data_IF_385837100163
#
_entry.id   IF_385837100163
#
_cell.length_a   1.000
_cell.length_b   1.000
_cell.length_c   1.000
_cell.angle_alpha   90.00
_cell.angle_beta   90.00
_cell.angle_gamma   90.00
#
_symmetry.space_group_name_H-M   'P 1'
#
loop_
_entity.id
_entity.type
_entity.pdbx_description
1 polymer ?
#
# COMPACT_ATOMS: atom_id res chain seq x y z
N UNK A 1 0.35 -5.54 4.12
CA UNK A 1 1.58 -7.04 5.55
C UNK A 1 0.81 -6.76 6.34
N UNK A 2 1.33 -7.91 7.18
CA UNK A 2 0.83 -8.00 8.39
C UNK A 2 1.13 -6.19 8.81
N UNK A 3 0.26 -5.69 10.16
CA UNK A 3 0.14 -4.59 10.66
C UNK A 3 -0.01 -3.37 9.55
N UNK A 4 -0.01 -3.67 8.31
CA UNK A 4 -0.48 -2.60 7.24
C UNK A 4 -1.88 -2.19 7.68
N UNK A 5 -2.36 -0.60 7.75
CA UNK A 5 -3.36 0.23 8.04
C UNK A 5 -3.84 1.07 6.89
N UNK A 6 -4.75 1.45 6.09
CA UNK A 6 -4.55 1.76 4.65
C UNK A 6 -6.11 2.45 5.01
N UNK A 7 -6.80 2.59 5.86
CA UNK A 7 -7.88 3.84 6.48
C UNK A 7 -8.90 3.17 7.28
N UNK A 8 -10.19 3.69 7.23
CA UNK A 8 -11.59 3.19 8.28
C UNK A 8 -12.63 3.08 7.55
N UNK A 9 -12.74 2.85 6.02
CA UNK A 9 -14.10 2.83 5.42
C UNK A 9 -14.16 1.29 5.07
N UNK A 10 -15.27 0.59 4.74
CA UNK A 10 -15.30 -0.87 4.82
C UNK A 10 -13.96 -1.08 3.65
N UNK A 11 -13.77 -1.17 2.74
CA UNK A 11 -13.01 -1.41 1.98
C UNK A 11 -11.44 -1.31 2.60
N UNK A 12 -11.33 -0.28 2.88
CA UNK A 12 -9.86 0.09 3.48
C UNK A 12 -9.64 -1.02 4.83
N UNK A 13 -10.39 -0.98 5.90
CA UNK A 13 -10.72 -2.21 6.53
C UNK A 13 -10.32 -3.36 6.24
N UNK A 14 -10.77 -3.99 5.10
CA UNK A 14 -10.83 -5.39 4.26
C UNK A 14 -9.18 -5.27 4.37
N UNK A 15 -8.94 -4.38 3.30
CA UNK A 15 -7.06 -4.53 3.18
C UNK A 15 -5.88 -3.99 4.39
N UNK A 16 -6.58 -3.70 5.39
CA UNK A 16 -5.81 -3.34 6.65
C UNK A 16 -5.85 -4.19 7.74
N UNK A 17 -4.91 -4.98 7.38
CA UNK A 17 -4.77 -6.41 8.63
C UNK A 17 -4.67 -5.95 10.22
N UNK A 18 -3.93 -4.72 10.42
CA UNK A 18 -3.86 -3.90 12.02
C UNK A 18 -5.65 -3.67 12.36
N UNK A 19 -6.43 -3.33 11.30
CA UNK A 19 -7.87 -3.72 11.45
C UNK A 19 -8.53 -5.26 11.63
N UNK A 20 -8.16 -5.92 10.90
CA UNK A 20 -9.11 -7.46 10.96
C UNK A 20 -8.46 -7.87 11.01
N UNK A 21 -6.97 -8.11 11.93
CA UNK A 21 -6.05 -8.66 12.92
C UNK A 21 -6.61 -8.53 14.61
N UNK A 22 -7.16 -7.11 14.37
CA UNK A 22 -7.25 -6.41 15.50
C UNK A 22 -8.69 -6.99 16.80
N UNK A 23 -8.50 -6.27 17.70
CA UNK A 23 -9.71 -6.58 18.50
C UNK A 23 -10.91 -6.10 17.79
N UNK A 24 -12.39 -6.98 17.73
CA UNK A 24 -12.98 -7.06 17.26
C UNK A 24 -13.03 -6.96 15.52
N UNK A 25 -11.99 -7.51 15.19
CA UNK A 25 -11.92 -7.70 13.43
C UNK A 25 -12.14 -9.22 13.20
N UNK A 26 -12.33 -9.39 12.27
CA UNK A 26 -13.12 -10.89 11.41
C UNK A 26 -11.87 -11.61 11.05
N UNK A 27 -10.55 -11.42 10.53
CA UNK A 27 -10.01 -11.79 9.92
C UNK A 27 -9.92 -11.25 8.19
N UNK A 28 -8.85 -11.47 8.16
CA UNK A 28 -8.71 -11.00 6.23
C UNK A 28 -10.08 -11.95 5.12
N UNK A 29 -10.50 -11.05 4.96
CA UNK A 29 -11.47 -11.68 3.80
C UNK A 29 -10.60 -12.17 2.52
N UNK A 30 -11.52 -12.83 1.78
CA UNK A 30 -11.03 -14.01 0.77
C UNK A 30 -10.07 -13.99 -0.34
N UNK A 31 -10.61 -12.24 -0.30
CA UNK A 31 -9.46 -11.61 -1.25
C UNK A 31 -8.30 -11.06 -1.14
N UNK A 32 -8.27 -10.76 0.07
CA UNK A 32 -7.36 -10.28 0.79
C UNK A 32 -6.41 -11.44 1.20
N UNK A 33 -4.49 -10.82 0.90
CA UNK A 33 -3.52 -11.76 0.76
C UNK A 33 -2.89 -11.21 1.85
N UNK A 34 -2.37 -11.53 2.62
CA UNK A 34 -1.56 -11.09 4.01
C UNK A 34 0.28 -11.65 4.00
N UNK A 35 1.53 -10.46 3.63
CA UNK A 35 2.55 -11.10 3.52
C UNK A 35 3.39 -10.49 4.89
N UNK A 36 4.33 -11.43 5.80
CA UNK A 36 5.04 -11.64 6.96
C UNK A 36 5.60 -9.64 6.73
N UNK A 37 4.97 -9.44 8.02
CA UNK A 37 5.96 -7.81 7.82
C UNK A 37 7.42 -7.87 7.27
N UNK A 38 7.89 -7.01 6.42
CA UNK A 38 8.98 -6.98 5.65
C UNK A 38 10.02 -6.10 6.96
N UNK A 39 10.02 -6.30 7.94
CA UNK A 39 11.18 -6.07 9.12
C UNK A 39 12.56 -6.97 9.26
N UNK A 40 13.55 -6.41 8.92
CA UNK A 40 14.94 -7.17 8.57
C UNK A 40 15.74 -7.38 10.36
N UNK A 41 14.89 -6.37 10.95
CA UNK A 41 15.31 -6.20 12.30
C UNK A 41 14.86 -7.42 12.55
N UNK A 42 13.40 -7.32 13.45
CA UNK A 42 12.98 -8.12 13.82
C UNK A 42 12.13 -9.09 13.54
N UNK A 43 11.81 -8.63 12.04
CA UNK A 43 10.66 -9.84 11.36
C UNK A 43 11.25 -11.59 11.06
N UNK A 44 10.36 -12.37 10.46
CA UNK A 44 10.76 -13.39 10.23
C UNK A 44 11.64 -13.62 9.13
N UNK A 45 12.30 -12.57 8.35
CA UNK A 45 13.89 -12.82 7.69
C UNK A 45 14.68 -11.64 8.01
N UNK A 46 15.76 -11.75 8.89
CA UNK A 46 16.88 -10.78 9.32
C UNK A 46 17.90 -10.93 8.02
N UNK A 47 18.21 -9.74 8.31
CA UNK A 47 20.23 -9.32 7.65
C UNK A 47 20.03 -8.93 6.12
N UNK A 48 21.36 -9.15 5.63
CA UNK A 48 21.28 -8.58 3.74
C UNK A 48 20.00 -8.99 3.11
N UNK A 49 19.70 -10.34 2.93
CA UNK A 49 18.83 -11.03 1.84
C UNK A 49 17.30 -11.34 2.57
N UNK A 50 17.25 -10.01 3.52
CA UNK A 50 15.75 -10.56 4.05
C UNK A 50 14.90 -9.89 2.91
N UNK A 51 15.15 -9.07 1.91
CA UNK A 51 14.27 -8.30 1.36
C UNK A 51 13.83 -9.62 0.14
N UNK A 52 14.89 -10.31 -0.33
CA UNK A 52 14.39 -11.13 -1.36
C UNK A 52 13.56 -12.35 -0.89
N UNK A 53 13.79 -12.36 0.48
CA UNK A 53 12.82 -13.38 1.25
C UNK A 53 11.36 -13.44 1.68
N UNK A 54 11.10 -11.47 1.30
CA UNK A 54 10.36 -10.83 1.64
C UNK A 54 9.24 -11.29 0.41
N UNK A 55 10.20 -10.74 -0.40
CA UNK A 55 9.32 -10.78 -2.26
C UNK A 55 9.06 -12.21 -2.82
N UNK A 56 9.84 -13.45 -1.98
CA UNK A 56 9.24 -14.55 -1.84
C UNK A 56 7.82 -14.95 -1.97
N UNK A 57 7.62 -14.06 -0.29
CA UNK A 57 6.22 -14.21 0.32
C UNK A 57 5.18 -13.76 -0.72
N UNK A 58 5.36 -12.73 -1.49
CA UNK A 58 4.70 -12.27 -2.56
C UNK A 58 4.08 -12.95 -3.52
N UNK A 59 5.36 -13.43 -3.61
CA UNK A 59 5.42 -14.31 -4.92
C UNK A 59 4.26 -15.68 -4.29
N UNK A 60 4.59 -16.40 -3.19
CA UNK A 60 3.36 -17.22 -2.89
C UNK A 60 2.43 -16.45 -2.89
N UNK A 61 2.26 -15.47 -2.46
CA UNK A 61 0.44 -15.47 -2.44
C UNK A 61 0.45 -14.66 -3.49
N UNK A 62 0.41 -14.44 -4.89
CA UNK A 62 0.57 -14.29 -6.19
C UNK A 62 0.12 -16.06 -7.30
N UNK A 63 1.02 -16.57 -6.82
CA UNK A 63 0.42 -18.26 -6.64
C UNK A 63 -0.88 -18.56 -6.35
N UNK A 64 -0.55 -18.32 -5.17
CA UNK A 64 -2.19 -19.00 -4.60
C UNK A 64 -3.19 -17.81 -5.05
N UNK A 65 -3.12 -16.84 -5.50
CA UNK A 65 -4.13 -16.33 -6.01
C UNK A 65 -4.72 -16.92 -7.95
N UNK A 66 -3.87 -17.39 -8.21
CA UNK A 66 -3.50 -17.61 -9.89
C UNK A 66 -4.05 -19.61 -9.64
N UNK A 67 -3.66 -19.92 -8.72
CA UNK A 67 -4.35 -21.50 -8.45
C UNK A 67 -5.74 -21.63 -8.26
N UNK A 68 -6.49 -20.12 -7.77
CA UNK A 68 -7.63 -20.37 -7.55
C UNK A 68 -8.24 -19.66 -8.61
N UNK A 69 -7.79 -19.36 -9.84
CA UNK A 69 -8.03 -18.96 -11.23
C UNK A 69 -8.64 -17.13 -10.90
N UNK A 70 -7.68 -16.94 -9.78
CA UNK A 70 -8.28 -15.00 -9.92
C UNK A 70 -7.07 -14.66 -10.31
N UNK A 71 -7.27 -13.23 -10.75
CA UNK A 71 -6.12 -12.45 -11.56
C UNK A 71 -5.82 -11.66 -10.06
N UNK A 72 -4.61 -11.28 -10.17
CA UNK A 72 -4.26 -9.96 -9.08
C UNK A 72 -4.73 -8.65 -9.64
N UNK A 73 -5.55 -7.98 -8.60
CA UNK A 73 -5.82 -6.63 -8.47
C UNK A 73 -5.04 -5.72 -7.99
N UNK A 74 -3.83 -5.65 -7.27
CA UNK A 74 -3.06 -5.11 -6.70
C UNK A 74 -2.92 -5.03 -5.63
N UNK A 75 -0.88 -4.65 -5.54
CA UNK A 75 -0.19 -4.64 -3.89
C UNK A 75 -0.33 -2.96 -3.18
N UNK A 76 -1.00 -3.35 -2.00
CA UNK A 76 -0.55 -1.63 -1.42
C UNK A 76 0.47 -1.92 -0.23
N UNK A 77 1.12 -0.82 -0.14
CA UNK A 77 1.92 -0.71 1.09
C UNK A 77 2.15 0.32 1.75
N UNK A 78 2.44 0.83 2.77
CA UNK A 78 2.85 1.86 3.12
C UNK A 78 4.50 1.64 3.13
N UNK A 79 5.45 2.70 2.28
CA UNK A 79 6.93 2.57 2.35
C UNK A 79 7.56 2.65 3.57
N UNK A 80 6.78 3.01 4.56
CA UNK A 80 7.98 2.93 6.18
C UNK A 80 6.31 2.59 6.88
N UNK A 81 6.74 1.34 7.08
CA UNK A 81 5.56 0.81 7.91
C UNK A 81 4.89 1.75 9.34
N UNK A 82 4.18 2.38 9.46
CA UNK A 82 3.95 3.28 10.56
C UNK A 82 2.73 2.37 11.75
N UNK A 83 1.96 2.00 11.33
CA UNK A 83 1.40 1.20 12.53
C UNK A 83 1.96 0.11 13.12
N UNK A 84 2.66 -0.73 12.02
CA UNK A 84 4.01 -1.48 12.52
C UNK A 84 5.05 -1.51 13.20
N UNK A 85 5.21 -0.07 13.77
CA UNK A 85 6.14 0.27 14.50
C UNK A 85 7.44 1.03 13.82
N UNK A 86 7.09 2.34 12.91
CA UNK A 86 7.81 2.96 11.95
C UNK A 86 9.09 2.08 11.30
N UNK A 87 8.59 0.74 10.61
CA UNK A 87 9.45 -0.55 10.23
C UNK A 87 9.82 0.17 8.57
N UNK A 88 11.15 0.73 8.60
CA UNK A 88 11.79 0.49 6.99
C UNK A 88 11.37 -0.74 6.74
N UNK A 89 11.12 -1.15 5.19
CA UNK A 89 11.17 -2.04 4.13
C UNK A 89 12.74 -2.35 3.57
N UNK A 90 13.18 -3.50 4.31
CA UNK A 90 14.77 -4.15 3.53
C UNK A 90 14.88 -3.60 1.89
N UNK A 91 16.17 -3.46 2.24
CA UNK A 91 16.61 -3.34 0.63
C UNK A 91 16.45 -4.13 -0.62
N UNK A 92 15.68 -3.40 -1.31
CA UNK A 92 15.37 -3.86 -2.62
C UNK A 92 13.82 -4.55 -2.85
N UNK A 93 13.16 -4.77 -1.58
CA UNK A 93 12.37 -5.24 -1.37
C UNK A 93 10.55 -4.91 -2.20
N UNK A 94 11.02 -3.69 -1.89
CA UNK A 94 9.66 -3.04 -2.77
C UNK A 94 9.69 -2.76 -3.93
N UNK A 95 11.38 -2.57 -5.27
CA UNK A 95 11.72 -2.27 -6.22
C UNK A 95 11.15 -4.00 -6.42
N UNK A 96 11.32 -5.03 -6.08
CA UNK A 96 11.58 -6.21 -6.87
C UNK A 96 9.59 -6.40 -6.78
N UNK A 97 9.22 -6.51 -5.58
CA UNK A 97 8.15 -6.51 -5.44
C UNK A 97 6.93 -5.98 -6.56
N UNK A 98 7.43 -5.10 -6.82
CA UNK A 98 6.66 -3.36 -7.55
C UNK A 98 6.90 -4.43 -9.23
N UNK A 99 8.13 -4.73 -9.75
CA UNK A 99 8.36 -5.85 -11.02
C UNK A 99 7.41 -6.98 -11.01
N UNK A 100 7.29 -7.41 -9.63
CA UNK A 100 6.65 -9.21 -9.92
C UNK A 100 5.33 -8.73 -10.10
N UNK A 101 4.66 -7.95 -9.37
CA UNK A 101 3.24 -7.33 -9.32
C UNK A 101 2.47 -6.74 -10.72
N UNK A 102 3.67 -6.20 -11.18
CA UNK A 102 3.06 -5.47 -12.61
C UNK A 102 3.06 -7.01 -13.68
N UNK A 103 4.54 -7.55 -13.68
CA UNK A 103 4.44 -8.79 -14.46
C UNK A 103 3.48 -9.70 -14.50
N UNK A 104 2.56 -10.02 -13.35
CA UNK A 104 1.51 -10.48 -12.75
C UNK A 104 0.12 -9.56 -13.22
N UNK A 105 0.89 -8.45 -13.77
CA UNK A 105 -0.90 -7.93 -13.79
C UNK A 105 -1.93 -6.78 -13.04
N UNK A 106 -0.88 -6.85 -11.59
CA UNK A 106 -1.26 -6.03 -10.32
C UNK A 106 -0.70 -4.66 -10.62
N UNK A 107 -1.74 -3.67 -10.13
CA UNK A 107 -1.15 -2.14 -9.81
C UNK A 107 -0.45 -2.36 -8.50
N UNK A 108 0.62 -0.82 -8.71
CA UNK A 108 1.21 -1.15 -7.24
C UNK A 108 0.78 0.05 -6.54
N UNK A 109 0.13 0.42 -5.58
CA UNK A 109 -0.09 1.66 -4.72
C UNK A 109 0.74 1.53 -3.76
N UNK A 110 1.34 2.85 -3.17
CA UNK A 110 2.13 3.11 -2.69
C UNK A 110 0.98 4.34 -1.84
N UNK A 111 0.64 3.99 -0.16
CA UNK A 111 0.18 4.38 0.89
C UNK A 111 1.46 5.70 1.87
N UNK A 112 0.76 6.65 0.45
CA UNK A 112 1.54 7.61 1.64
C UNK A 112 1.27 9.25 2.60
N UNK A 113 0.07 8.77 3.26
CA UNK A 113 -0.87 8.96 3.97
C UNK A 113 0.17 9.39 5.44
N UNK A 114 1.24 8.32 5.55
CA UNK A 114 1.98 8.89 6.98
C UNK A 114 3.38 9.55 6.28
N UNK A 115 4.34 9.17 5.37
CA UNK A 115 5.16 9.25 5.16
C UNK A 115 5.62 10.37 4.09
N UNK A 116 4.77 10.91 3.35
CA UNK A 116 4.72 12.07 2.20
C UNK A 116 4.80 13.02 2.49
N UNK A 117 5.09 13.80 1.88
CA UNK A 117 4.92 15.49 1.69
C UNK A 117 6.08 15.91 2.60
N UNK A 118 7.39 15.73 2.03
CA UNK A 118 8.72 16.25 3.29
C UNK A 118 8.84 14.97 4.34
N UNK A 119 7.83 14.33 4.77
CA UNK A 119 7.81 13.91 6.33
C UNK A 119 9.62 13.07 5.99
N UNK A 120 10.06 12.87 5.20
CA UNK A 120 11.60 11.90 5.44
C UNK A 120 12.35 13.14 5.15
N UNK A 121 12.46 14.29 5.20
CA UNK A 121 13.59 14.84 4.64
C UNK A 121 14.62 15.03 3.78
N UNK A 122 14.49 13.94 2.96
CA UNK A 122 15.67 13.42 1.97
C UNK A 122 14.57 13.60 0.98
N UNK A 123 13.49 13.45 0.72
CA UNK A 123 12.60 12.49 -0.15
C UNK A 123 11.41 13.33 -0.22
N UNK A 124 10.51 13.89 -0.98
CA UNK A 124 8.81 14.20 -0.60
C UNK A 124 8.02 13.36 -0.79
N UNK A 125 8.27 12.33 -1.38
CA UNK A 125 7.71 10.78 -1.30
C UNK A 125 8.38 10.01 -0.70
N UNK A 126 8.00 9.27 0.25
CA UNK A 126 8.37 7.80 1.17
C UNK A 126 8.56 6.51 -0.24
N UNK A 127 8.03 6.33 -1.60
CA UNK A 127 8.51 5.55 -2.22
C UNK A 127 9.67 5.79 -3.13
N UNK A 128 10.10 7.34 -2.84
CA UNK A 128 11.61 7.39 -3.78
C UNK A 128 12.50 7.01 -3.10
N UNK A 129 13.23 7.22 -1.50
CA UNK A 129 13.83 5.73 -0.70
C UNK A 129 14.36 4.66 -1.10
N UNK A 130 13.30 4.45 -1.95
CA UNK A 130 13.28 3.08 -2.59
C UNK A 130 13.39 3.01 -4.34
N UNK A 131 13.62 3.92 -4.70
CA UNK A 131 13.79 4.11 -6.29
C UNK A 131 12.71 3.34 -7.07
N UNK A 132 11.53 3.53 -6.94
CA UNK A 132 10.00 3.30 -7.28
C UNK A 132 9.24 4.17 -7.87
N UNK A 133 8.50 3.89 -8.78
CA UNK A 133 7.36 4.89 -9.23
C UNK A 133 6.36 3.56 -9.00
N UNK A 134 5.17 4.30 -7.96
CA UNK A 134 4.05 2.99 -7.89
C UNK A 134 2.88 3.56 -9.25
N UNK A 135 2.16 3.11 -9.09
CA UNK A 135 0.97 3.93 -10.14
C UNK A 135 -0.44 4.20 -9.64
N UNK A 136 -0.39 3.96 -8.31
CA UNK A 136 -1.28 4.90 -7.61
C UNK A 136 -0.78 5.43 -6.37
N UNK A 137 -0.76 6.56 -5.92
CA UNK A 137 -0.31 7.28 -4.37
C UNK A 137 -1.55 7.97 -3.63
N UNK A 138 -2.23 7.20 -2.50
CA UNK A 138 -2.41 7.58 -1.51
C UNK A 138 -1.91 8.84 -0.42
N UNK A 139 -2.47 9.97 -0.50
CA UNK A 139 -2.20 10.99 0.02
C UNK A 139 -2.72 11.41 1.44
N UNK A 140 -2.64 11.86 2.21
CA UNK A 140 -3.54 12.39 3.67
C UNK A 140 -3.05 13.40 5.11
N UNK A 141 -3.19 13.11 6.16
CA UNK A 141 -2.48 13.68 6.61
C UNK A 141 -1.77 15.15 6.59
N UNK A 142 -0.25 14.90 6.34
CA UNK A 142 0.15 15.98 6.06
C UNK A 142 -0.09 16.88 5.26
N UNK A 143 -0.63 16.19 4.12
CA UNK A 143 -0.82 17.06 2.87
C UNK A 143 -2.08 18.59 3.15
N UNK A 144 -2.77 18.24 3.98
CA UNK A 144 -3.51 19.60 4.62
C UNK A 144 -2.74 20.69 5.82
N UNK A 145 -1.90 19.96 6.26
CA UNK A 145 -1.13 21.04 7.69
C UNK A 145 -2.00 20.69 8.58
N UNK A 146 -3.33 20.17 8.65
CA UNK A 146 -4.20 20.18 10.16
C UNK A 146 -5.63 20.45 9.66
N UNK A 147 -5.71 20.75 8.52
CA UNK A 147 -6.91 20.60 7.75
C UNK A 147 -7.19 19.22 7.23
N UNK A 148 -8.52 18.50 7.30
CA UNK A 148 -8.86 16.92 6.65
C UNK A 148 -8.87 17.56 5.27
N UNK A 149 -7.93 16.86 4.06
CA UNK A 149 -7.60 16.73 2.77
C UNK A 149 -6.85 15.13 2.61
N UNK A 150 -7.54 14.78 2.10
CA UNK A 150 -7.05 13.57 0.73
C UNK A 150 -6.75 13.43 -0.61
N UNK A 151 -5.94 12.78 -0.96
CA UNK A 151 -6.19 12.90 -2.22
C UNK A 151 -5.62 11.38 -2.75
N UNK A 152 -5.83 11.49 -4.00
CA UNK A 152 -5.24 10.01 -4.90
C UNK A 152 -5.14 10.11 -5.62
N UNK A 153 -3.81 9.89 -6.13
CA UNK A 153 -2.81 10.25 -7.81
C UNK A 153 -2.56 9.01 -8.82
N UNK A 154 -2.93 8.77 -9.69
CA UNK A 154 -2.75 7.71 -10.63
C UNK A 154 -2.11 7.92 -11.81
N UNK A 155 -1.49 7.15 -12.43
CA UNK A 155 -1.23 7.15 -13.67
C UNK A 155 -2.37 7.41 -14.30
N UNK A 156 -2.18 8.38 -15.90
CA UNK A 156 -3.64 8.48 -17.02
C UNK A 156 -3.92 7.25 -17.49
N UNK A 157 -3.56 5.84 -17.76
CA UNK A 157 -3.94 4.75 -17.81
C UNK A 157 -5.29 4.59 -16.69
N UNK A 158 -4.80 4.55 -15.68
CA UNK A 158 -5.70 4.34 -14.62
C UNK A 158 -6.99 5.28 -14.24
N UNK A 159 -6.81 6.52 -14.58
CA UNK A 159 -7.81 7.25 -14.75
C UNK A 159 -8.44 7.42 -15.41
N UNK A 160 -8.31 6.56 -16.81
CA UNK A 160 -9.11 6.36 -18.07
C UNK A 160 -9.88 5.26 -17.98
N UNK A 161 -9.38 4.60 -17.27
CA UNK A 161 -9.90 3.18 -16.96
C UNK A 161 -11.29 3.29 -15.82
N UNK A 162 -10.73 4.35 -14.81
CA UNK A 162 -11.87 4.81 -14.05
C UNK A 162 -13.22 5.22 -14.23
N UNK A 163 -12.42 6.50 -15.40
CA UNK A 163 -13.47 7.26 -16.36
C UNK A 163 -14.68 6.21 -17.00
N UNK A 164 -15.69 5.64 -16.10
CA UNK A 164 -16.65 4.31 -17.11
C UNK A 164 -17.77 4.83 -17.46
N UNK A 165 -18.12 5.57 -16.83
CA UNK A 165 -19.35 6.55 -17.35
C UNK A 165 -19.75 6.75 -15.89
N UNK A 166 -19.90 6.59 -14.86
CA UNK A 166 -20.93 6.10 -13.64
C UNK A 166 -20.10 7.55 -12.94
N UNK A 167 -20.81 8.52 -12.34
CA UNK A 167 -20.23 9.47 -12.30
C UNK A 167 -19.87 9.53 -10.56
N UNK A 168 -18.49 10.18 -10.46
CA UNK A 168 -17.94 10.08 -8.82
C UNK A 168 -18.57 11.16 -8.43
N UNK A 169 -19.01 11.43 -7.01
CA UNK A 169 -19.60 12.91 -6.83
C UNK A 169 -19.85 12.61 -5.00
N UNK A 170 -18.60 13.26 -4.63
CA UNK A 170 -18.52 13.68 -3.36
C UNK A 170 -18.93 15.24 -2.70
N UNK A 171 -20.42 15.52 -2.08
CA UNK A 171 -20.33 16.88 -1.92
C UNK A 171 -19.40 17.76 -1.13
N UNK A 172 -18.43 17.14 -0.26
CA UNK A 172 -17.81 17.91 0.83
C UNK A 172 -16.56 17.75 -0.03
N UNK A 173 -16.55 17.23 -0.80
CA UNK A 173 -14.73 16.69 -1.55
C UNK A 173 -14.19 18.00 -1.87
N UNK A 174 -15.45 18.80 -2.40
CA UNK A 174 -15.29 20.39 -2.92
C UNK A 174 -15.44 21.64 -2.35
N UNK A 175 -15.29 21.36 -0.93
CA UNK A 175 -15.56 22.81 0.13
C UNK A 175 -14.24 23.75 -0.37
N UNK A 176 -14.96 24.76 -0.04
CA UNK A 176 -14.07 25.98 -0.45
C UNK A 176 -12.64 26.35 0.54
N UNK A 177 -12.69 24.88 1.39
CA UNK A 177 -11.50 25.97 2.50
C UNK A 177 -10.64 24.92 1.71
N UNK A 178 -10.83 23.36 1.38
CA UNK A 178 -9.65 22.31 0.85
C UNK A 178 -8.91 22.76 -0.46
#
# INVERSE_FOLDING_TARGET
>A
SEHGYHGNTNICVDISSYKFDGKGGSGAPENTHVIPIPNDFRGKYRGPNSGKKYVMEVEKCIKNIKSKKRGLGGFIIEPILSCGGQVELPKGFLKDTYNLVRKNGGVCISDEVQVGCGRLGKSFWGFEIHNVVPDIITIGKPLGNGHPIGAVVCSKQIAESFANGMEFFNTFGGNPVS
#
